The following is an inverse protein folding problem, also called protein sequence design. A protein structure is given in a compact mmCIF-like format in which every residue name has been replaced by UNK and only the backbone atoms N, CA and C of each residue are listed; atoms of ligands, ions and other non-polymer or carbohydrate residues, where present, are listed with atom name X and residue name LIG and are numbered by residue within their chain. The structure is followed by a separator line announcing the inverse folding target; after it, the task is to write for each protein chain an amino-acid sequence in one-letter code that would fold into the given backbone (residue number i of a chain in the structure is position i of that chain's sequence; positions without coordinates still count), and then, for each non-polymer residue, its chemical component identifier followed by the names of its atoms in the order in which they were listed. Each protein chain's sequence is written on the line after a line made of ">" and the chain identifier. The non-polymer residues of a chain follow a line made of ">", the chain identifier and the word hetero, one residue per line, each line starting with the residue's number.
data_IF_264882620444
#
_entry.id   IF_264882620444
#
_cell.length_a   1.000
_cell.length_b   1.000
_cell.length_c   1.000
_cell.angle_alpha   90.00
_cell.angle_beta   90.00
_cell.angle_gamma   90.00
#
_symmetry.space_group_name_H-M   'P 1'
#
loop_
_entity.id
_entity.type
_entity.pdbx_description
1 polymer ?
#
# COMPACT_ATOMS: atom_id res chain seq x y z
N UNK A 1 -22.21 18.16 -12.87
CA UNK A 1 -21.51 17.46 -11.93
C UNK A 1 -20.40 16.94 -12.08
N UNK A 2 -19.42 17.54 -11.47
CA UNK A 2 -17.72 16.53 -12.16
C UNK A 2 -17.09 15.84 -11.50
N UNK A 3 -16.83 14.35 -12.02
CA UNK A 3 -16.18 12.97 -11.90
C UNK A 3 -14.65 13.58 -11.51
N UNK A 4 -13.90 13.01 -9.81
CA UNK A 4 -12.78 12.53 -9.56
C UNK A 4 -12.18 11.98 -10.26
N UNK A 5 -11.26 11.90 -11.10
CA UNK A 5 -9.90 10.84 -11.29
C UNK A 5 -9.36 10.35 -10.23
N UNK A 6 -9.20 9.26 -9.77
CA UNK A 6 -8.42 8.93 -8.65
C UNK A 6 -7.50 7.39 -8.88
N UNK A 7 -6.48 7.86 -8.93
CA UNK A 7 -5.59 6.32 -8.78
C UNK A 7 -4.70 6.34 -7.53
N UNK A 8 -5.99 5.16 -6.55
CA UNK A 8 -5.20 4.92 -4.95
C UNK A 8 -4.37 3.51 -5.43
N UNK A 9 -3.05 3.88 -5.59
CA UNK A 9 -1.93 2.91 -5.28
C UNK A 9 -1.39 2.63 -4.02
N UNK A 10 -0.58 1.65 -4.00
CA UNK A 10 -0.38 0.92 -2.98
C UNK A 10 0.96 1.81 -2.26
N UNK A 11 1.42 2.33 -3.07
CA UNK A 11 2.62 3.39 -2.30
C UNK A 11 1.89 4.72 -2.63
N UNK A 12 1.57 5.01 -3.35
CA UNK A 12 1.29 6.59 -3.92
C UNK A 12 -0.39 6.42 -4.12
N UNK A 13 -1.21 7.93 -4.04
CA UNK A 13 -1.87 7.79 -4.90
C UNK A 13 -2.12 9.61 -5.59
N UNK A 14 -3.00 9.31 -6.41
CA UNK A 14 -3.12 10.43 -7.29
C UNK A 14 -4.51 11.02 -7.98
N UNK A 15 -4.41 12.11 -7.86
CA UNK A 15 -6.30 12.48 -8.41
C UNK A 15 -6.23 13.30 -9.72
N UNK A 16 -7.43 13.80 -10.47
CA UNK A 16 -7.58 14.44 -11.25
C UNK A 16 -8.65 14.78 -11.73
N UNK A 17 -8.80 15.77 -12.84
CA UNK A 17 -10.48 16.02 -13.62
C UNK A 17 -9.79 15.76 -15.08
N UNK A 18 -10.98 15.57 -15.92
CA UNK A 18 -10.59 16.44 -17.16
C UNK A 18 -11.43 17.73 -17.35
N UNK A 19 -10.21 18.59 -18.13
CA UNK A 19 -11.13 20.09 -18.37
C UNK A 19 -10.77 20.05 -19.90
N UNK A 20 -12.18 20.60 -20.57
CA UNK A 20 -11.70 20.36 -22.06
C UNK A 20 -11.47 19.33 -22.66
N UNK A 21 -11.80 18.01 -22.14
CA UNK A 21 -11.86 16.83 -22.51
C UNK A 21 -9.99 16.34 -22.56
N UNK A 22 -9.46 17.18 -21.20
CA UNK A 22 -7.75 16.69 -21.42
C UNK A 22 -8.03 16.36 -19.85
N UNK A 23 -6.63 14.96 -19.65
CA UNK A 23 -6.86 14.82 -18.38
C UNK A 23 -5.43 15.73 -17.60
N UNK A 24 -6.33 16.37 -16.76
CA UNK A 24 -4.93 17.31 -15.70
C UNK A 24 -5.01 16.58 -13.89
N UNK A 25 -3.82 16.40 -13.87
CA UNK A 25 -3.78 15.97 -12.21
C UNK A 25 -3.90 16.65 -11.49
N UNK A 26 -4.66 17.00 -10.38
CA UNK A 26 -4.68 17.51 -9.04
C UNK A 26 -3.31 17.94 -8.00
N UNK A 27 -2.51 18.95 -7.47
CA UNK A 27 -1.85 18.73 -6.10
C UNK A 27 -2.14 18.09 -4.86
N UNK A 28 -2.92 17.32 -4.70
CA UNK A 28 -2.77 16.55 -3.38
C UNK A 28 -2.17 17.52 -1.81
N UNK A 29 -0.90 17.49 -2.00
CA UNK A 29 -0.14 17.99 -1.07
C UNK A 29 0.48 19.31 -1.60
N UNK A 30 0.65 20.58 -1.23
CA UNK A 30 2.06 21.62 -1.65
C UNK A 30 1.75 21.50 -3.06
N UNK A 31 2.43 21.54 -3.71
CA UNK A 31 3.03 21.13 -5.30
C UNK A 31 3.02 19.80 -6.10
N UNK A 32 2.77 19.16 -5.01
CA UNK A 32 3.12 17.38 -5.43
C UNK A 32 1.96 16.83 -5.83
N UNK A 33 2.06 16.17 -6.94
CA UNK A 33 1.11 15.41 -7.55
C UNK A 33 0.37 14.20 -7.61
N UNK A 34 1.09 13.57 -6.36
CA UNK A 34 1.14 12.83 -5.74
C UNK A 34 1.15 12.25 -4.30
N UNK A 35 0.35 11.58 -3.52
CA UNK A 35 -0.17 11.72 -1.98
C UNK A 35 0.69 10.50 -1.63
N UNK A 36 1.52 10.30 -0.73
CA UNK A 36 1.85 9.19 -0.04
C UNK A 36 0.16 8.41 0.14
N UNK A 37 0.34 7.32 -0.14
CA UNK A 37 -0.30 6.15 0.47
C UNK A 37 -0.29 6.16 1.61
N UNK A 38 0.06 6.83 2.58
CA UNK A 38 -0.05 6.37 4.08
C UNK A 38 -0.59 7.18 5.38
N UNK A 39 -1.10 6.44 6.32
CA UNK A 39 -1.57 7.03 7.39
C UNK A 39 -0.38 6.93 8.72
N UNK A 40 -0.76 7.91 9.55
CA UNK A 40 -0.10 7.49 10.79
C UNK A 40 -1.10 8.05 12.13
N UNK A 41 -1.42 7.12 12.43
CA UNK A 41 -2.36 7.64 14.04
C UNK A 41 -1.48 8.25 15.11
N UNK A 42 -1.10 9.68 15.52
CA UNK A 42 -0.58 10.56 16.31
C UNK A 42 -1.56 10.42 17.76
N UNK A 43 -0.64 9.60 18.80
CA UNK A 43 -1.21 9.10 20.16
C UNK A 43 -0.82 10.63 21.07
N UNK A 44 -0.26 11.58 20.79
CA UNK A 44 0.15 12.86 21.51
C UNK A 44 -0.74 14.06 20.98
N UNK A 45 -0.80 13.92 19.72
CA UNK A 45 -1.62 15.11 18.77
C UNK A 45 -3.12 14.37 18.79
N UNK A 46 -3.48 13.03 18.97
CA UNK A 46 -4.80 12.40 18.94
C UNK A 46 -5.79 12.80 17.67
N UNK A 47 -4.76 12.43 16.46
CA UNK A 47 -4.92 13.06 15.47
C UNK A 47 -4.32 11.73 14.34
N UNK A 48 -5.00 11.57 13.59
CA UNK A 48 -4.61 10.38 12.15
C UNK A 48 -4.16 11.92 10.75
N UNK A 49 -2.45 11.37 10.81
CA UNK A 49 -2.55 12.31 9.95
C UNK A 49 -2.04 11.17 8.32
N UNK A 50 -1.93 11.72 7.49
CA UNK A 50 -1.98 11.48 6.29
C UNK A 50 -1.28 11.84 5.50
N UNK A 51 -0.85 11.16 4.15
CA UNK A 51 0.18 11.31 3.25
C UNK A 51 1.52 11.83 3.92
N UNK A 52 1.94 12.78 3.15
CA UNK A 52 3.90 12.99 3.38
C UNK A 52 3.51 13.10 5.34
N UNK A 53 2.45 14.34 5.68
CA UNK A 53 2.46 14.36 7.30
C UNK A 53 2.55 12.92 8.21
N UNK A 54 2.23 11.95 7.45
CA UNK A 54 2.11 10.78 8.16
C UNK A 54 3.19 10.16 8.09
N UNK A 55 4.20 10.57 7.10
CA UNK A 55 5.64 10.13 6.63
C UNK A 55 6.68 10.94 7.77
N UNK A 56 6.25 11.98 7.54
CA UNK A 56 6.66 13.18 8.21
C UNK A 56 7.35 13.13 9.60
N UNK A 57 5.92 12.32 10.23
CA UNK A 57 5.47 12.32 11.73
C UNK A 57 6.14 10.65 12.33
N UNK A 58 6.45 9.80 11.24
CA UNK A 58 7.47 8.07 12.00
C UNK A 58 8.97 9.45 11.58
N UNK A 59 9.17 9.77 10.60
CA UNK A 59 10.59 10.20 10.42
C UNK A 59 11.08 11.07 11.39
N UNK A 60 10.08 11.73 12.18
CA UNK A 60 10.10 12.27 13.63
C UNK A 60 10.33 11.84 14.52
N UNK A 61 9.93 10.73 15.20
CA UNK A 61 9.79 9.48 15.75
C UNK A 61 8.78 9.75 17.11
N UNK A 62 7.76 10.03 16.48
CA UNK A 62 6.18 10.71 16.89
C UNK A 62 6.16 9.18 17.71
N UNK A 63 5.42 9.72 18.56
CA UNK A 63 4.12 8.29 19.35
C UNK A 63 3.19 8.08 18.61
N UNK A 64 3.13 6.80 17.63
CA UNK A 64 2.08 6.86 17.09
C UNK A 64 2.37 5.28 16.24
N UNK A 65 1.09 5.32 15.55
CA UNK A 65 1.24 4.00 14.80
C UNK A 65 0.74 4.26 13.22
N UNK A 66 2.04 3.97 12.26
CA UNK A 66 2.16 4.49 10.79
C UNK A 66 1.88 3.31 10.13
N UNK A 67 1.09 3.02 9.11
CA UNK A 67 0.27 2.29 8.21
C UNK A 67 0.74 2.51 6.67
N UNK A 68 1.07 1.55 6.24
CA UNK A 68 1.09 2.00 4.63
C UNK A 68 0.74 0.61 3.67
N UNK A 69 0.52 0.35 2.41
CA UNK A 69 0.10 -0.68 1.99
C UNK A 69 -1.43 -1.12 2.14
N UNK A 70 -1.87 -0.14 2.48
CA UNK A 70 -3.39 -0.22 2.62
C UNK A 70 -4.38 -1.31 1.70
N UNK A 71 -3.57 -0.61 0.09
CA UNK A 71 -4.72 -1.51 -1.04
C UNK A 71 -4.45 -3.19 -1.26
N UNK A 72 -3.20 -3.32 -0.56
CA UNK A 72 -2.75 -4.71 -0.26
C UNK A 72 -3.47 -5.60 0.89
N UNK A 73 -4.69 -4.78 1.72
CA UNK A 73 -5.19 -5.46 2.03
C UNK A 73 -6.63 -5.91 1.76
N UNK A 74 -7.11 -4.82 0.90
CA UNK A 74 -8.28 -5.35 0.33
C UNK A 74 -8.78 -6.86 -0.14
N UNK A 75 -9.90 -6.94 0.27
CA UNK A 75 -10.27 -8.72 -0.42
C UNK A 75 -9.61 -9.46 0.94
N UNK A 76 -9.34 -8.92 2.27
CA UNK A 76 -8.90 -10.11 3.59
C UNK A 76 -10.13 -9.78 4.43
N UNK A 77 -9.99 -10.35 5.36
CA UNK A 77 -10.79 -10.54 6.40
C UNK A 77 -10.01 -9.14 7.52
N UNK A 78 -8.95 -8.50 7.40
CA UNK A 78 -8.35 -7.73 8.14
C UNK A 78 -9.36 -6.73 7.62
N UNK A 79 -9.34 -6.31 6.38
CA UNK A 79 -10.63 -5.00 6.37
C UNK A 79 -11.51 -4.80 7.38
N UNK A 80 -12.42 -6.09 7.68
CA UNK A 80 -12.95 -6.05 8.56
C UNK A 80 -13.20 -6.30 10.48
N UNK A 81 -11.94 -6.12 10.63
CA UNK A 81 -11.28 -6.13 12.14
C UNK A 81 -11.33 -4.95 12.77
N UNK A 82 -12.26 -4.58 13.54
CA UNK A 82 -11.97 -3.42 14.58
C UNK A 82 -11.22 -3.22 15.24
N UNK A 83 -10.47 -2.43 15.56
CA UNK A 83 -9.55 -1.47 16.05
C UNK A 83 -10.15 -0.54 16.75
N UNK A 84 -9.01 -0.61 17.76
CA UNK A 84 -9.40 1.06 18.84
C UNK A 84 -8.58 2.18 18.28
N UNK A 85 -8.22 2.95 17.80
CA UNK A 85 -7.49 4.31 17.36
C UNK A 85 -7.67 5.20 18.01
N UNK A 86 -6.98 6.59 18.72
CA UNK A 86 -7.63 7.49 19.23
C UNK A 86 -8.83 7.65 19.95
N UNK A 87 -9.08 6.41 20.36
CA UNK A 87 -10.51 6.27 21.13
C UNK A 87 -11.52 5.90 20.08
N UNK A 88 -11.73 6.20 18.86
CA UNK A 88 -12.55 5.22 18.04
C UNK A 88 -12.11 4.04 17.81
N UNK A 89 -13.52 3.44 17.16
CA UNK A 89 -13.44 2.07 17.02
C UNK A 89 -13.62 2.00 15.41
N UNK A 90 -12.49 1.75 15.02
CA UNK A 90 -12.27 1.53 13.32
C UNK A 90 -11.92 0.44 12.74
N UNK A 91 -12.70 0.53 11.82
CA UNK A 91 -12.37 -0.91 10.47
C UNK A 91 -11.08 -0.59 9.85
N UNK A 92 -10.74 -1.27 9.00
CA UNK A 92 -9.39 -0.26 7.71
C UNK A 92 -10.16 0.17 6.74
N UNK A 93 -11.95 -0.48 6.42
CA UNK A 93 -12.57 0.39 5.60
C UNK A 93 -12.50 1.64 5.90
N UNK A 94 -12.82 1.87 7.29
CA UNK A 94 -12.68 2.95 7.82
C UNK A 94 -11.53 4.19 7.62
N UNK A 95 -11.00 3.65 7.47
CA UNK A 95 -9.05 4.28 7.35
C UNK A 95 -8.66 4.63 6.31
N UNK A 96 -9.23 3.47 5.04
CA UNK A 96 -8.99 4.13 3.81
C UNK A 96 -10.11 4.91 3.15
N UNK A 97 -11.07 5.15 3.66
CA UNK A 97 -12.28 5.84 3.64
C UNK A 97 -11.86 7.21 3.71
N UNK A 98 -11.26 7.30 5.44
CA UNK A 98 -10.46 8.46 5.50
C UNK A 98 -9.86 8.91 4.37
N UNK A 99 -8.89 8.52 4.40
CA UNK A 99 -7.80 8.65 3.28
C UNK A 99 -8.39 9.18 2.10
N UNK A 100 -9.38 8.76 1.60
CA UNK A 100 -9.93 8.90 0.56
C UNK A 100 -10.87 10.69 0.39
N UNK A 101 -11.65 10.70 1.36
CA UNK A 101 -12.37 11.61 2.28
C UNK A 101 -10.87 13.02 1.95
N UNK A 102 -9.61 12.42 2.67
CA UNK A 102 -8.97 13.33 2.27
C UNK A 102 -8.36 14.09 0.91
N UNK A 103 -8.48 13.15 0.13
CA UNK A 103 -7.99 13.35 -1.00
C UNK A 103 -9.00 14.15 -1.74
N UNK A 104 -10.70 13.34 -1.57
CA UNK A 104 -11.67 14.49 -1.92
C UNK A 104 -11.44 15.81 -1.47
N UNK A 105 -11.43 16.10 -0.30
CA UNK A 105 -11.07 17.64 0.19
C UNK A 105 -10.09 18.30 -0.24
N UNK A 106 -9.19 17.81 -0.16
CA UNK A 106 -7.96 18.13 -0.75
C UNK A 106 -8.34 18.65 -2.69
N UNK A 107 -8.72 18.13 -3.73
CA UNK A 107 -9.14 18.14 -4.93
C UNK A 107 -10.31 19.39 -5.03
N UNK A 108 -11.49 18.96 -3.80
CA UNK A 108 -12.19 20.39 -4.36
C UNK A 108 -11.58 21.40 -3.43
N UNK A 109 -10.86 21.54 -2.45
CA UNK A 109 -10.02 23.36 -2.44
C UNK A 109 -9.36 23.11 -3.26
N UNK A 110 -9.09 22.16 -3.89
CA UNK A 110 -7.56 22.94 -5.03
C UNK A 110 -8.37 23.61 -6.69
N UNK A 111 -9.32 23.20 -6.80
CA UNK A 111 -10.47 23.27 -7.96
C UNK A 111 -11.36 24.08 -7.74
N UNK A 112 -12.31 24.09 -6.57
CA UNK A 112 -13.30 24.66 -6.02
C UNK A 112 -14.48 23.73 -6.22
N UNK A 113 -14.29 23.17 -7.05
CA UNK A 113 -15.67 21.83 -7.49
C UNK A 113 -15.69 21.32 -6.60
N UNK A 114 -17.11 20.48 -6.47
CA UNK A 114 -17.29 19.75 -5.19
C UNK A 114 -17.93 18.40 -6.42
N UNK A 115 -17.37 17.00 -5.39
CA UNK A 115 -17.16 15.86 -6.56
C UNK A 115 -18.45 14.97 -5.35
N UNK A 116 -19.37 14.40 -6.46
CA UNK A 116 -20.15 13.54 -5.93
C UNK A 116 -19.83 11.94 -6.18
N UNK A 117 -19.07 12.09 -7.66
CA UNK A 117 -18.59 10.88 -8.55
C UNK A 117 -16.82 10.80 -8.46
N UNK A 118 -16.50 9.31 -8.54
CA UNK A 118 -15.52 9.54 -8.78
C UNK A 118 -14.93 8.30 -10.16
N UNK A 119 -14.25 8.31 -10.59
CA UNK A 119 -13.49 7.12 -11.36
C UNK A 119 -12.25 6.60 -10.52
N UNK A 120 -12.54 5.38 -10.34
CA UNK A 120 -10.71 4.99 -9.80
C UNK A 120 -10.72 3.95 -10.61
N UNK A 121 -9.13 4.22 -10.44
CA UNK A 121 -8.27 3.13 -10.73
C UNK A 121 -8.30 1.89 -10.17
N UNK A 122 -7.88 0.36 -10.80
CA UNK A 122 -7.96 -0.71 -10.34
C UNK A 122 -6.98 -1.24 -11.08
N UNK A 123 -6.67 -2.25 -10.15
CA UNK A 123 -5.63 -3.48 -11.15
C UNK A 123 -6.23 -4.98 -11.87
N UNK A 124 -6.02 -5.33 -12.83
CA UNK A 124 -6.68 -5.59 -13.49
C UNK A 124 -7.43 -7.32 -12.52
N UNK A 125 -5.99 -7.45 -11.89
CA UNK A 125 -6.54 -8.27 -10.33
C UNK A 125 -6.34 -8.09 -8.95
N UNK A 126 -6.81 -7.92 -8.07
CA UNK A 126 -6.17 -7.89 -7.08
C UNK A 126 -5.79 -9.01 -6.24
N UNK A 127 -6.32 -10.33 -6.67
CA UNK A 127 -6.23 -11.50 -6.64
C UNK A 127 -6.10 -12.55 -7.36
N UNK A 128 -4.91 -12.84 -8.34
CA UNK A 128 -4.55 -13.56 -9.89
C UNK A 128 -5.28 -14.89 -9.75
N UNK A 129 -5.35 -15.61 -8.20
CA UNK A 129 -5.31 -17.06 -8.17
C UNK A 129 -6.85 -17.26 -7.17
N UNK A 130 -7.75 -16.12 -7.00
CA UNK A 130 -8.85 -16.36 -6.20
C UNK A 130 -9.95 -15.16 -5.98
N UNK A 131 -10.86 -15.80 -7.06
CA UNK A 131 -11.96 -14.74 -7.50
C UNK A 131 -12.81 -14.22 -6.77
N UNK A 132 -13.05 -14.80 -5.85
CA UNK A 132 -13.61 -14.45 -4.93
C UNK A 132 -13.12 -13.53 -3.89
N UNK A 133 -11.97 -13.71 -3.77
CA UNK A 133 -11.19 -12.29 -2.80
C UNK A 133 -10.66 -11.26 -3.70
N UNK A 134 -11.09 -11.52 -4.88
CA UNK A 134 -10.87 -10.42 -6.07
C UNK A 134 -12.05 -9.54 -6.57
N UNK A 135 -13.59 -10.32 -5.93
CA UNK A 135 -14.33 -9.69 -5.81
C UNK A 135 -14.40 -8.89 -4.76
N UNK A 136 -14.29 -9.58 -3.62
CA UNK A 136 -14.48 -9.11 -2.23
C UNK A 136 -13.52 -7.65 -2.47
N UNK A 137 -12.33 -7.70 -2.39
CA UNK A 137 -11.62 -6.65 -2.77
C UNK A 137 -12.24 -5.25 -3.24
N UNK A 138 -12.55 -5.38 -4.58
CA UNK A 138 -13.28 -4.70 -5.13
C UNK A 138 -14.91 -3.85 -4.81
N UNK A 139 -15.47 -4.83 -3.82
CA UNK A 139 -16.58 -4.59 -3.07
C UNK A 139 -15.98 -3.44 -1.24
N UNK A 140 -15.21 -4.44 -1.15
CA UNK A 140 -14.62 -3.27 0.19
C UNK A 140 -13.59 -1.45 -0.25
N UNK A 141 -13.09 -2.16 -1.37
CA UNK A 141 -12.74 -0.82 -1.88
C UNK A 141 -13.93 0.06 -2.50
N UNK A 142 -15.38 -0.30 -2.89
CA UNK A 142 -16.40 0.70 -3.30
C UNK A 142 -17.07 1.50 -2.18
N UNK A 143 -16.98 0.38 -1.01
CA UNK A 143 -17.59 0.91 0.48
C UNK A 143 -16.94 1.79 0.96
N UNK A 144 -15.48 2.03 0.77
CA UNK A 144 -14.38 2.83 1.17
C UNK A 144 -14.79 3.93 0.74
N UNK A 145 -15.18 4.22 -0.52
CA UNK A 145 -15.02 5.53 -1.50
C UNK A 145 -16.79 6.23 -1.01
N UNK A 146 -17.72 4.80 -0.78
CA UNK A 146 -18.96 5.20 -0.16
C UNK A 146 -19.25 6.40 1.30
N UNK A 147 -18.11 5.74 2.17
CA UNK A 147 -17.84 5.96 3.45
C UNK A 147 -17.03 7.33 2.96
N UNK A 148 -16.43 7.70 2.34
CA UNK A 148 -15.22 8.72 2.04
C UNK A 148 -16.65 9.85 1.13
N UNK A 149 -17.63 9.81 1.35
CA UNK A 149 -18.51 10.70 0.74
C UNK A 149 -18.87 11.01 -0.54
N UNK A 150 -18.90 9.79 -1.22
CA UNK A 150 -18.99 9.48 -2.95
C UNK A 150 -20.40 8.76 -2.85
N UNK A 151 -21.47 9.55 -3.70
CA UNK A 151 -22.42 8.71 -4.03
C UNK A 151 -22.33 7.58 -5.20
N UNK A 152 -21.49 8.01 -6.16
CA UNK A 152 -21.19 6.97 -7.32
C UNK A 152 -19.53 6.67 -7.00
N UNK A 153 -19.21 5.77 -7.54
CA UNK A 153 -17.77 5.00 -8.09
C UNK A 153 -17.54 4.16 -9.06
N UNK A 154 -17.64 4.73 -10.46
CA UNK A 154 -16.90 3.70 -11.34
C UNK A 154 -15.35 3.26 -11.27
N UNK A 155 -15.26 1.84 -12.25
CA UNK A 155 -13.40 1.61 -11.50
C UNK A 155 -13.16 1.57 -13.46
N UNK A 156 -12.24 1.61 -13.43
CA UNK A 156 -11.37 1.54 -14.51
C UNK A 156 -9.77 0.62 -14.87
N UNK A 157 -9.65 -0.25 -15.21
CA UNK A 157 -8.48 -1.12 -15.31
C UNK A 157 -7.12 -0.11 -15.50
N UNK A 158 -6.21 -0.32 -14.39
CA UNK A 158 -5.12 1.18 -14.24
C UNK A 158 -4.33 0.93 -16.10
N UNK A 159 -3.81 -0.67 -16.19
CA UNK A 159 -3.55 -0.34 -17.65
C UNK A 159 -4.48 -0.12 -18.73
N UNK A 160 -5.63 0.02 -18.90
CA UNK A 160 -6.41 0.51 -19.59
C UNK A 160 -6.35 2.29 -19.38
N UNK A 161 -6.20 2.65 -18.62
CA UNK A 161 -6.27 4.31 -18.13
C UNK A 161 -5.05 4.87 -18.66
N UNK A 162 -3.68 3.96 -18.48
CA UNK A 162 -2.55 3.89 -19.15
C UNK A 162 -2.77 4.29 -20.78
N UNK A 163 -2.99 3.57 -21.15
CA UNK A 163 -3.74 3.27 -22.69
C UNK A 163 -4.29 4.17 -23.05
N UNK A 164 -4.93 4.51 -22.92
CA UNK A 164 -5.89 5.68 -23.04
C UNK A 164 -5.06 7.30 -22.75
N UNK A 165 -4.44 7.35 -21.72
CA UNK A 165 -3.85 8.58 -21.88
C UNK A 165 -2.59 8.25 -23.09
N UNK A 166 -1.83 7.36 -23.18
CA UNK A 166 -0.11 7.34 -24.09
C UNK A 166 -1.02 7.02 -26.07
N UNK A 167 -2.11 6.92 -26.35
CA UNK A 167 -2.98 6.22 -27.58
C UNK A 167 -2.49 7.45 -28.44
N UNK A 168 -2.40 8.76 -28.30
CA UNK A 168 -1.76 9.56 -29.33
C UNK A 168 -0.10 9.29 -29.54
N UNK A 169 0.36 8.68 -28.73
CA UNK A 169 1.96 8.07 -29.38
C UNK A 169 2.08 6.88 -30.60
N UNK A 170 0.56 6.41 -31.08
CA UNK A 170 0.56 5.57 -31.34
C UNK A 170 -0.07 6.00 -32.72
N UNK A 171 -0.16 5.24 -34.17
CA UNK A 171 -0.62 5.40 -35.70
C UNK A 171 -2.01 4.61 -35.15
N UNK A 172 -2.64 4.65 -36.39
CA UNK A 172 -4.31 4.01 -36.23
C UNK A 172 -3.96 2.43 -37.06
N UNK A 173 -3.98 1.48 -36.36
CA UNK A 173 -3.96 0.34 -36.57
C UNK A 173 -2.42 -0.27 -35.37
N UNK A 174 -1.74 0.21 -35.17
CA UNK A 174 -0.82 -0.07 -34.48
C UNK A 174 -1.46 -0.34 -33.04
N UNK A 175 -0.36 -1.52 -32.61
CA UNK A 175 -0.25 -2.65 -31.50
C UNK A 175 0.21 -1.95 -30.87
N UNK A 176 0.00 -1.26 -29.21
CA UNK A 176 0.24 -1.05 -28.12
C UNK A 176 0.27 -2.13 -26.77
N UNK A 177 1.40 -2.43 -25.88
CA UNK A 177 1.83 -2.86 -24.77
C UNK A 177 1.89 -2.30 -23.81
N UNK A 178 0.87 -1.82 -22.87
CA UNK A 178 1.22 -1.26 -21.58
C UNK A 178 2.02 -2.62 -20.54
N UNK A 179 2.91 -2.36 -19.67
CA UNK A 179 3.24 -3.02 -18.46
C UNK A 179 3.08 -2.04 -17.45
N UNK A 180 2.41 -2.03 -16.56
CA UNK A 180 1.53 -1.76 -15.29
C UNK A 180 2.69 -1.95 -13.90
N UNK A 181 3.71 -2.25 -13.10
CA UNK A 181 4.59 -2.29 -12.25
C UNK A 181 4.23 -1.57 -11.11
N UNK A 182 2.92 -1.86 -10.46
CA UNK A 182 2.65 -1.00 -9.33
C UNK A 182 4.04 -1.48 -8.21
N UNK A 183 3.31 -1.06 -6.63
CA UNK A 183 3.59 -1.58 -5.55
C UNK A 183 3.54 -2.96 -4.90
N UNK A 184 2.37 -3.17 -5.56
CA UNK A 184 1.49 -4.89 -5.16
C UNK A 184 0.94 -5.70 -6.13
N UNK A 185 1.04 -5.22 -7.45
CA UNK A 185 0.73 -5.69 -8.42
C UNK A 185 1.16 -5.33 -9.65
N UNK A 186 1.56 -6.22 -10.49
CA UNK A 186 1.92 -6.15 -12.26
C UNK A 186 0.96 -6.15 -13.06
N UNK A 187 0.32 -5.05 -14.22
CA UNK A 187 -0.55 -5.89 -14.86
C UNK A 187 -0.54 -5.42 -16.32
N UNK A 188 -0.73 -5.99 -17.01
CA UNK A 188 0.08 -6.31 -18.61
C UNK A 188 -1.46 -6.05 -19.19
N UNK A 189 -1.59 -5.16 -21.08
CA UNK A 189 -2.76 -4.58 -21.41
C UNK A 189 -2.14 -4.87 -22.97
N UNK A 190 -2.54 -5.50 -23.62
CA UNK A 190 -2.00 -5.48 -25.48
C UNK A 190 -3.14 -4.65 -25.86
N UNK A 191 -3.52 -3.47 -26.42
CA UNK A 191 -4.76 -2.96 -27.20
C UNK A 191 -3.87 -2.23 -28.54
N UNK A 192 -4.87 -1.79 -29.43
CA UNK A 192 -4.95 -1.26 -30.84
C UNK A 192 -5.68 -0.01 -30.89
N UNK A 193 -4.72 0.51 -31.53
CA UNK A 193 -5.07 2.14 -31.69
C UNK A 193 -6.09 1.60 -33.02
N UNK A 194 -7.44 2.65 -32.59
CA UNK A 194 -8.46 2.79 -33.66
C UNK A 194 -8.01 3.66 -34.92
N UNK A 195 -7.90 5.01 -34.37
CA UNK A 195 -8.04 6.13 -34.54
C UNK A 195 -8.91 6.48 -33.94
N UNK A 196 -9.20 8.30 -33.88
CA UNK A 196 -10.16 9.29 -33.14
C UNK A 196 -9.92 9.20 -31.80
N UNK A 197 -8.92 9.01 -31.52
CA UNK A 197 -8.49 8.34 -29.48
C UNK A 197 -9.85 7.46 -29.14
N UNK A 198 -9.78 6.31 -30.31
CA UNK A 198 -10.55 5.03 -29.71
C UNK A 198 -8.98 3.81 -29.76
N UNK A 199 -9.19 2.99 -28.17
CA UNK A 199 -8.43 1.90 -28.25
C UNK A 199 -9.27 0.83 -28.39
N UNK A 200 -8.97 -0.43 -28.69
CA UNK A 200 -9.26 -2.11 -28.60
C UNK A 200 -8.52 -2.64 -27.74
N UNK A 201 -8.90 -3.06 -26.63
CA UNK A 201 -8.45 -3.86 -25.50
C UNK A 201 -8.49 -4.88 -26.58
N UNK A 202 -7.36 -5.29 -26.53
CA UNK A 202 -6.97 -7.14 -26.85
C UNK A 202 -7.02 -8.13 -25.88
N UNK A 203 -6.71 -7.80 -24.94
CA UNK A 203 -6.01 -8.79 -23.76
C UNK A 203 -5.58 -7.75 -22.50
N UNK A 204 -6.02 -8.87 -21.50
CA UNK A 204 -5.14 -7.93 -20.38
C UNK A 204 -4.96 -9.15 -19.23
N UNK A 205 -3.89 -9.15 -18.39
CA UNK A 205 -3.63 -10.05 -17.45
C UNK A 205 -3.04 -9.18 -16.09
N UNK A 206 -3.09 -9.70 -15.13
CA UNK A 206 -2.65 -9.22 -13.76
C UNK A 206 -2.36 -10.30 -12.97
N UNK A 207 -0.89 -10.26 -12.43
CA UNK A 207 -0.53 -10.88 -11.20
C UNK A 207 -0.22 -9.91 -10.09
N UNK A 208 -0.26 -10.28 -9.14
CA UNK A 208 -0.27 -9.65 -7.42
C UNK A 208 0.96 -10.23 -7.38
N UNK A 209 2.28 -9.48 -7.96
CA UNK A 209 3.61 -9.12 -7.83
C UNK A 209 3.88 -7.93 -8.19
N UNK A 210 4.41 -7.29 -7.11
CA UNK A 210 4.98 -5.72 -7.13
C UNK A 210 5.87 -5.55 -6.20
N UNK A 211 6.47 -4.04 -6.63
CA UNK A 211 7.30 -3.55 -6.03
C UNK A 211 7.90 -3.86 -4.93
N UNK A 212 6.45 -4.09 -3.45
CA UNK A 212 6.69 -4.13 -2.11
C UNK A 212 7.45 -5.89 -2.37
N UNK A 213 7.04 -6.90 -3.16
CA UNK A 213 7.36 -8.32 -2.99
C UNK A 213 8.80 -8.02 -3.38
N UNK A 214 9.91 -7.46 -4.10
CA UNK A 214 10.88 -7.06 -4.77
C UNK A 214 11.66 -6.99 -3.56
N UNK A 215 10.93 -5.44 -2.93
CA UNK A 215 11.60 -5.04 -1.89
C UNK A 215 11.84 -5.85 -0.69
N UNK A 216 10.55 -7.00 -0.55
CA UNK A 216 10.84 -7.91 0.41
C UNK A 216 11.75 -9.06 -0.01
N UNK A 217 11.99 -9.62 -1.18
CA UNK A 217 12.97 -10.76 -1.72
C UNK A 217 14.27 -10.28 -1.32
N UNK A 218 14.44 -8.79 -1.53
CA UNK A 218 15.70 -8.26 -1.50
C UNK A 218 16.22 -8.44 0.35
N UNK A 219 15.40 -7.98 0.86
CA UNK A 219 15.32 -8.08 2.13
C UNK A 219 15.17 -8.92 2.66
N UNK A 220 15.01 -10.00 2.77
CA UNK A 220 14.87 -11.92 2.88
C UNK A 220 16.70 -11.74 2.49
N UNK A 221 16.37 -11.73 1.20
CA UNK A 221 18.00 -12.25 1.09
C UNK A 221 19.36 -11.55 1.27
N UNK A 222 19.32 -10.31 1.84
CA UNK A 222 20.69 -9.49 2.29
C UNK A 222 20.38 -9.12 3.65
N UNK A 223 19.27 -8.51 3.86
CA UNK A 223 19.16 -7.62 4.97
C UNK A 223 18.75 -8.69 6.55
N UNK A 224 17.70 -9.30 6.08
CA UNK A 224 17.27 -10.00 7.21
C UNK A 224 18.44 -10.92 7.77
N UNK A 225 19.74 -11.89 6.82
CA UNK A 225 20.80 -12.46 7.52
C UNK A 225 21.36 -11.42 8.40
N UNK A 226 21.68 -10.35 8.05
CA UNK A 226 21.77 -8.90 9.09
C UNK A 226 21.96 -9.06 10.34
N UNK A 227 20.56 -9.41 10.41
CA UNK A 227 19.46 -9.17 11.94
C UNK A 227 19.28 -10.80 12.32
N UNK A 228 20.15 -11.61 11.61
CA UNK A 228 19.84 -13.08 12.74
C UNK A 228 19.33 -13.80 11.78
N UNK A 229 18.70 -13.59 10.66
CA UNK A 229 17.89 -14.90 10.35
C UNK A 229 18.92 -15.79 9.74
N UNK A 230 18.30 -17.68 10.16
CA UNK A 230 19.36 -18.58 9.85
C UNK A 230 20.76 -18.59 10.51
N UNK A 231 20.50 -17.63 12.01
CA UNK A 231 21.46 -18.11 13.18
C UNK A 231 20.95 -19.25 14.16
N UNK A 232 21.67 -20.26 14.33
CA UNK A 232 21.99 -20.90 15.51
C UNK A 232 21.44 -20.59 16.45
N UNK A 233 20.27 -21.04 17.57
CA UNK A 233 20.11 -21.10 18.67
C UNK A 233 20.50 -22.10 19.72
N UNK A 234 20.88 -21.79 20.45
CA UNK A 234 21.16 -23.37 21.64
C UNK A 234 19.49 -23.36 22.17
N UNK A 235 19.88 -24.62 22.84
CA UNK A 235 18.79 -25.06 23.37
C UNK A 235 18.87 -24.63 25.19
N UNK A 236 17.85 -24.37 26.00
CA UNK A 236 17.99 -23.25 27.47
C UNK A 236 18.59 -24.68 27.98
N UNK A 237 18.65 -26.03 28.00
CA UNK A 237 18.62 -26.81 28.50
C UNK A 237 20.27 -27.69 28.34
N UNK A 238 20.79 -26.99 26.98
CA UNK A 238 22.09 -27.53 26.63
C UNK A 238 21.51 -28.86 25.55
N UNK A 239 22.46 -29.54 24.84
CA UNK A 239 22.82 -30.05 23.88
C UNK A 239 22.48 -29.85 22.18
N UNK A 240 21.35 -29.54 21.38
CA UNK A 240 21.54 -29.70 20.20
C UNK A 240 21.14 -28.07 19.96
N UNK A 241 21.49 -27.65 18.90
CA UNK A 241 21.23 -26.18 18.43
C UNK A 241 20.15 -26.38 17.54
N UNK A 242 19.03 -25.49 17.29
CA UNK A 242 18.05 -25.33 16.09
C UNK A 242 18.49 -23.80 15.19
N UNK A 243 18.22 -23.37 14.09
CA UNK A 243 17.73 -22.41 13.31
C UNK A 243 16.74 -21.61 13.62
N UNK A 244 17.11 -19.91 14.37
CA UNK A 244 16.17 -19.15 14.71
C UNK A 244 14.74 -19.00 13.81
N UNK A 245 13.72 -19.06 14.36
CA UNK A 245 12.26 -19.34 13.37
C UNK A 245 12.27 -18.00 12.24
N UNK A 246 11.79 -18.39 11.22
CA UNK A 246 11.82 -16.91 10.11
C UNK A 246 10.53 -16.15 10.25
N UNK A 247 9.71 -16.58 10.79
CA UNK A 247 8.62 -15.94 11.33
C UNK A 247 8.63 -14.31 11.12
N UNK A 248 9.61 -13.62 12.15
CA UNK A 248 9.61 -12.34 12.57
C UNK A 248 10.79 -11.88 11.55
N UNK A 249 11.41 -12.14 10.65
CA UNK A 249 12.13 -12.03 9.79
C UNK A 249 11.35 -11.72 8.77
N UNK A 250 10.49 -12.63 8.23
CA UNK A 250 9.26 -12.88 6.90
C UNK A 250 8.56 -11.71 7.50
N UNK A 251 7.88 -11.69 8.42
CA UNK A 251 7.04 -10.32 8.75
C UNK A 251 7.88 -8.84 8.99
N UNK A 252 8.84 -9.09 9.35
CA UNK A 252 9.70 -7.64 9.34
C UNK A 252 9.85 -7.13 7.67
N UNK A 253 10.46 -8.27 6.89
CA UNK A 253 10.55 -8.17 5.79
C UNK A 253 9.32 -7.40 4.61
N UNK A 254 7.96 -7.30 5.18
CA UNK A 254 7.14 -7.23 4.96
C UNK A 254 6.24 -5.64 5.13
N UNK A 255 6.12 -5.01 4.51
CA UNK A 255 5.90 -3.65 4.69
C UNK A 255 4.44 -3.42 5.95
N UNK A 256 3.84 -4.05 5.16
CA UNK A 256 2.13 -4.17 5.80
C UNK A 256 2.22 -4.62 7.72
N UNK A 257 3.14 -5.28 7.55
CA UNK A 257 3.18 -6.37 8.71
C UNK A 257 4.00 -5.23 9.38
N UNK A 258 4.88 -4.77 9.49
CA UNK A 258 5.61 -3.77 9.93
C UNK A 258 5.18 -3.50 11.89
N UNK A 259 4.17 -2.55 11.47
CA UNK A 259 3.54 -1.91 12.35
C UNK A 259 2.93 -2.91 13.76
N UNK A 260 2.95 -4.33 13.56
CA UNK A 260 2.71 -5.06 14.33
C UNK A 260 3.37 -5.92 14.75
N UNK A 261 4.78 -5.55 14.94
CA UNK A 261 6.06 -5.93 15.54
C UNK A 261 6.84 -5.57 16.44
N UNK A 262 5.47 -4.25 16.43
CA UNK A 262 6.62 -3.94 17.79
C UNK A 262 5.71 -3.86 19.45
N UNK A 263 4.79 -5.16 19.72
CA UNK A 263 4.08 -5.58 20.48
C UNK A 263 5.48 -6.44 21.61
N UNK A 264 5.41 -6.47 23.08
CA UNK A 264 5.88 -6.88 24.00
C UNK A 264 5.94 -8.21 23.59
N UNK A 265 5.36 -8.81 22.77
CA UNK A 265 5.25 -10.84 22.67
C UNK A 265 6.95 -10.73 21.68
N UNK A 266 6.29 -9.67 20.43
CA UNK A 266 7.83 -9.62 19.66
C UNK A 266 9.13 -9.73 20.05
N UNK A 267 8.99 -8.45 21.19
CA UNK A 267 10.61 -8.07 21.59
C UNK A 267 10.86 -8.85 22.62
N UNK A 268 10.01 -9.76 23.71
CA UNK A 268 10.39 -10.93 24.10
C UNK A 268 10.94 -12.46 23.44
N UNK A 269 9.93 -12.35 22.35
CA UNK A 269 10.47 -13.32 21.39
C UNK A 269 11.90 -13.33 21.04
N UNK A 270 12.59 -12.21 20.52
CA UNK A 270 13.69 -11.40 19.46
C UNK A 270 14.33 -11.41 20.91
N UNK A 271 14.49 -11.29 22.12
CA UNK A 271 15.40 -10.90 23.34
C UNK A 271 15.53 -12.60 23.92
N UNK A 272 14.78 -13.08 23.41
CA UNK A 272 15.03 -14.78 24.00
C UNK A 272 15.99 -15.60 22.70
N UNK A 273 16.00 -15.10 21.79
CA UNK A 273 16.47 -15.76 20.39
C UNK A 273 18.28 -15.20 20.48
N UNK A 274 18.10 -13.66 20.89
CA UNK A 274 19.60 -12.96 21.25
C UNK A 274 20.07 -13.55 22.75
N UNK A 275 19.62 -14.10 23.46
CA UNK A 275 19.88 -14.93 24.93
C UNK A 275 20.78 -15.89 24.37
N UNK A 276 19.94 -16.42 23.87
CA UNK A 276 20.67 -18.18 23.36
C UNK A 276 21.30 -18.50 22.12
N UNK A 277 21.62 -17.38 21.39
CA UNK A 277 22.39 -17.28 20.03
C UNK A 277 23.75 -17.74 20.38
N UNK A 278 24.45 -18.24 19.42
CA UNK A 278 25.64 -18.51 19.16
C UNK A 278 26.82 -17.31 18.66
N UNK A 279 26.41 -16.89 17.93
CA UNK A 279 26.46 -15.53 17.67
C UNK A 279 25.31 -13.69 17.60
N UNK A 280 25.64 -13.79 18.81
CA UNK A 280 24.69 -12.69 19.39
C UNK A 280 24.55 -11.45 18.80
N UNK A 281 25.85 -11.03 18.34
CA UNK A 281 25.73 -9.87 17.57
C UNK A 281 24.84 -9.34 16.04
N UNK A 282 24.55 -10.38 15.56
CA UNK A 282 23.30 -10.10 14.52
C UNK A 282 21.75 -9.99 15.09
N UNK A 283 21.79 -10.67 16.20
CA UNK A 283 20.16 -11.03 16.92
C UNK A 283 19.96 -9.50 17.58
N UNK A 284 21.03 -8.68 18.71
CA UNK A 284 21.50 -7.75 19.03
C UNK A 284 20.67 -6.58 18.28
N UNK A 285 20.98 -6.50 16.68
CA UNK A 285 20.54 -5.43 15.49
C UNK A 285 19.14 -5.62 15.35
N UNK A 286 18.33 -6.96 15.47
CA UNK A 286 17.22 -7.43 15.20
C UNK A 286 16.37 -6.57 16.66
N UNK A 287 17.04 -6.93 17.93
CA UNK A 287 16.79 -6.53 19.03
C UNK A 287 16.16 -4.77 19.15
N UNK A 288 17.42 -4.26 18.87
CA UNK A 288 17.40 -2.83 18.74
C UNK A 288 16.37 -2.40 17.60
N UNK A 289 16.47 -3.08 16.69
CA UNK A 289 15.10 -2.35 15.30
C UNK A 289 13.95 -2.65 15.79
N UNK A 290 13.45 -3.70 16.69
CA UNK A 290 12.59 -3.76 17.02
C UNK A 290 11.81 -2.63 18.72
N UNK A 291 12.58 -2.76 19.26
CA UNK A 291 13.07 -1.74 20.62
C UNK A 291 13.11 -0.05 20.27
N UNK A 292 13.47 0.16 19.32
CA UNK A 292 13.89 1.70 18.53
C UNK A 292 12.65 1.55 17.54
N UNK A 293 11.71 0.99 16.95
CA UNK A 293 10.46 1.03 15.88
C UNK A 293 11.38 1.16 14.54
N UNK A 294 12.87 0.73 14.51
CA UNK A 294 13.29 1.28 13.12
C UNK A 294 12.58 0.28 11.83
N UNK A 295 11.93 -0.85 11.89
CA UNK A 295 11.32 -1.73 10.65
C UNK A 295 11.45 -1.32 9.66
N UNK A 296 10.48 0.63 9.54
CA UNK A 296 9.95 1.56 8.59
C UNK A 296 11.11 1.89 7.73
N UNK A 297 12.48 2.26 8.10
CA UNK A 297 13.75 2.47 7.94
C UNK A 297 14.89 1.47 7.11
N UNK A 298 14.27 0.14 7.24
CA UNK A 298 14.74 -1.27 6.63
C UNK A 298 14.23 -1.32 5.68
N UNK A 299 13.38 -0.70 5.24
CA UNK A 299 12.33 -1.34 4.04
C UNK A 299 12.31 -0.77 2.56
#
# INVERSE_FOLDING_TARGET
>A
MATLGIDFGTSNTAAGIAVDGMPRLIPLEAEAQTLPTAVFFDFEAREMRIGAAASDALLAGAEGRYMRGLKSLLGTRLMRERRVLLGERLDFIDIVARFLARVKTQAEAATGLHFDRALSGRPVRFYSADDARDAQALTDLREAYGRAGFDHVDFMNEPEAAAIANQAALRPGDLGLVIDIGGGTSDFTLFRQRGNDEIDILESHGIRLGGTDFDRSLSIGRVMPQLGMGSEIRHAFGGDTHIAPNAIFNDLATWAKIPFLYGPETRKAAAELHKFAEHPKRLARLVKVLDEELGHDLA
#
